data_IF_005076103379
#
_entry.id   IF_005076103379
#
_cell.length_a   1.000
_cell.length_b   1.000
_cell.length_c   1.000
_cell.angle_alpha   90.00
_cell.angle_beta   90.00
_cell.angle_gamma   90.00
#
_symmetry.space_group_name_H-M   'P 1'
#
loop_
_entity.id
_entity.type
_entity.pdbx_description
1 polymer ?
#
# COMPACT_ATOMS: atom_id res chain seq x y z
N UNK A 1 15.26 -11.62 -31.63
CA UNK A 1 16.31 -10.29 -31.02
C UNK A 1 15.88 -9.44 -30.82
N UNK A 2 15.49 -8.78 -29.98
CA UNK A 2 14.74 -7.01 -30.17
C UNK A 2 15.70 -6.37 -30.85
N UNK A 3 16.96 -6.44 -30.59
CA UNK A 3 17.38 -5.27 -31.67
C UNK A 3 17.76 -5.54 -33.28
N UNK A 4 16.89 -6.45 -33.84
CA UNK A 4 16.85 -6.51 -34.76
C UNK A 4 15.26 -5.89 -35.17
N UNK A 5 14.97 -5.04 -35.92
CA UNK A 5 13.44 -4.60 -35.97
C UNK A 5 12.67 -4.97 -36.80
N UNK A 6 13.16 -6.15 -37.56
CA UNK A 6 12.15 -6.74 -38.31
C UNK A 6 11.37 -7.76 -37.38
N UNK A 7 12.47 -8.79 -36.53
CA UNK A 7 12.00 -9.84 -36.02
C UNK A 7 11.75 -9.09 -34.41
N UNK A 8 11.95 -8.00 -34.06
CA UNK A 8 11.12 -7.57 -33.08
C UNK A 8 9.85 -7.03 -33.91
N UNK A 9 9.03 -6.89 -34.95
CA UNK A 9 8.05 -6.57 -35.34
C UNK A 9 7.27 -7.76 -35.43
N UNK A 10 8.24 -8.29 -36.03
CA UNK A 10 7.36 -9.54 -36.63
C UNK A 10 7.15 -10.54 -35.06
N UNK A 11 7.56 -10.82 -33.91
CA UNK A 11 7.41 -10.99 -32.87
C UNK A 11 6.31 -10.26 -32.09
N UNK A 12 6.04 -8.77 -32.16
CA UNK A 12 4.64 -7.88 -31.82
C UNK A 12 3.34 -8.40 -32.51
N UNK A 13 3.70 -8.78 -33.91
CA UNK A 13 2.76 -9.36 -34.34
C UNK A 13 2.19 -10.52 -34.33
N UNK A 14 3.40 -10.98 -33.97
CA UNK A 14 2.41 -12.68 -33.39
C UNK A 14 2.27 -12.58 -31.97
N UNK A 15 2.49 -12.19 -31.20
CA UNK A 15 2.30 -11.79 -29.60
C UNK A 15 0.92 -11.39 -29.66
N UNK A 16 0.12 -10.36 -30.55
CA UNK A 16 -1.21 -9.94 -30.65
C UNK A 16 -2.25 -11.92 -30.91
N UNK A 17 -1.44 -12.58 -31.95
CA UNK A 17 -2.07 -13.46 -32.56
C UNK A 17 -1.92 -14.81 -31.51
N UNK A 18 -1.02 -14.53 -30.49
CA UNK A 18 -1.12 -15.35 -29.65
C UNK A 18 -1.83 -16.27 -28.65
N UNK A 19 -2.04 -17.54 -28.27
CA UNK A 19 -3.27 -17.30 -27.27
C UNK A 19 -3.03 -16.80 -25.78
N UNK A 20 -4.39 -15.73 -25.58
CA UNK A 20 -3.78 -14.89 -24.37
C UNK A 20 -3.18 -15.46 -23.14
N UNK A 21 -1.93 -15.15 -22.08
CA UNK A 21 -1.67 -15.57 -21.64
C UNK A 21 -2.00 -15.27 -20.50
N UNK A 22 -1.64 -16.15 -19.04
CA UNK A 22 -2.36 -16.00 -17.90
C UNK A 22 -1.43 -14.38 -17.25
N UNK A 23 -2.08 -14.33 -15.83
CA UNK A 23 -1.40 -12.91 -15.03
C UNK A 23 -0.75 -13.16 -14.67
N UNK A 24 -0.41 -14.27 -13.81
CA UNK A 24 1.26 -14.28 -13.79
C UNK A 24 2.54 -14.57 -14.55
N UNK A 25 1.95 -14.74 -15.62
CA UNK A 25 3.21 -15.42 -16.64
C UNK A 25 3.39 -13.87 -17.12
N UNK A 26 2.42 -12.66 -17.21
CA UNK A 26 2.68 -11.54 -17.65
C UNK A 26 3.35 -10.57 -17.25
N UNK A 27 3.59 -11.03 -15.42
CA UNK A 27 4.71 -10.48 -14.40
C UNK A 27 6.15 -10.87 -14.99
N UNK A 28 6.45 -11.54 -15.42
CA UNK A 28 7.47 -12.38 -16.18
C UNK A 28 7.61 -11.12 -17.61
N UNK A 29 6.74 -10.53 -18.09
CA UNK A 29 7.19 -9.16 -18.96
C UNK A 29 7.46 -8.26 -18.54
N UNK A 30 7.17 -7.57 -17.08
CA UNK A 30 7.27 -6.05 -16.61
C UNK A 30 9.01 -6.87 -15.94
N UNK A 31 10.08 -7.75 -16.07
CA UNK A 31 11.15 -7.74 -15.45
C UNK A 31 12.14 -6.94 -16.22
N UNK A 32 13.49 -6.77 -16.15
CA UNK A 32 14.34 -5.92 -16.69
C UNK A 32 14.98 -6.60 -17.75
N UNK A 33 14.38 -7.84 -18.37
CA UNK A 33 14.78 -8.85 -19.44
C UNK A 33 13.98 -8.59 -20.78
N UNK A 34 12.59 -7.56 -20.48
CA UNK A 34 11.96 -7.03 -21.25
C UNK A 34 11.78 -5.69 -21.36
N UNK A 35 12.48 -4.82 -22.35
CA UNK A 35 12.77 -3.45 -22.36
C UNK A 35 11.53 -3.00 -23.73
N UNK A 36 11.02 -3.60 -24.84
CA UNK A 36 10.20 -3.09 -25.86
C UNK A 36 9.01 -3.29 -25.48
N UNK A 37 8.52 -1.50 -25.79
CA UNK A 37 7.34 -0.81 -25.08
C UNK A 37 6.06 -1.77 -25.30
N UNK A 38 5.77 -2.39 -26.22
CA UNK A 38 4.83 -2.83 -27.27
C UNK A 38 4.64 -4.75 -26.17
N UNK A 39 5.39 -5.04 -25.72
CA UNK A 39 5.49 -6.12 -24.59
C UNK A 39 5.36 -5.82 -23.30
N UNK A 40 5.76 -4.35 -23.28
CA UNK A 40 5.38 -4.48 -21.47
C UNK A 40 3.74 -3.44 -21.77
N UNK A 41 3.16 -3.29 -22.96
CA UNK A 41 1.80 -2.58 -23.09
C UNK A 41 1.32 -3.89 -23.01
N UNK A 42 1.11 -5.05 -23.50
CA UNK A 42 0.79 -6.08 -23.44
C UNK A 42 0.78 -7.04 -22.35
N UNK A 43 1.76 -7.01 -21.33
CA UNK A 43 2.16 -7.44 -19.86
C UNK A 43 0.47 -6.70 -19.05
N UNK A 44 0.55 -5.15 -19.32
CA UNK A 44 -0.44 -4.13 -18.30
C UNK A 44 -1.38 -4.73 -19.24
N UNK A 45 -2.23 -4.90 -20.49
CA UNK A 45 -3.63 -5.66 -20.86
C UNK A 45 -3.78 -6.92 -20.25
N UNK A 46 -2.87 -8.07 -19.46
CA UNK A 46 -3.07 -8.76 -18.72
C UNK A 46 -3.42 -8.50 -17.57
N UNK A 47 -2.49 -7.88 -17.12
CA UNK A 47 -2.96 -7.50 -15.58
C UNK A 47 -4.30 -6.52 -15.32
N UNK A 48 -4.71 -6.03 -16.28
CA UNK A 48 -5.82 -5.74 -16.54
C UNK A 48 -7.55 -6.18 -16.16
N UNK A 49 -6.86 -7.49 -16.65
CA UNK A 49 -7.90 -9.02 -16.51
C UNK A 49 -7.82 -9.46 -14.99
N UNK A 50 -6.71 -8.87 -14.42
CA UNK A 50 -7.02 -9.49 -12.74
C UNK A 50 -7.41 -8.67 -11.88
N UNK A 51 -8.28 -10.01 -10.76
CA UNK A 51 -9.24 -8.82 -10.08
C UNK A 51 -8.08 -7.82 -8.62
N UNK A 52 -8.47 -7.56 -7.96
CA UNK A 52 -8.48 -6.43 -7.34
C UNK A 52 -7.65 -7.11 -6.68
N UNK A 53 -7.98 -8.05 -5.70
CA UNK A 53 -7.63 -9.10 -5.03
C UNK A 53 -6.15 -10.12 -5.34
N UNK A 54 -5.93 -10.14 -6.71
CA UNK A 54 -5.14 -10.40 -7.34
C UNK A 54 -4.28 -9.77 -7.61
N UNK A 55 -4.50 -8.76 -8.03
CA UNK A 55 -3.33 -7.41 -8.29
C UNK A 55 -3.23 -7.03 -6.71
N UNK A 56 -3.50 -7.04 -5.55
CA UNK A 56 -2.89 -6.42 -4.19
C UNK A 56 -2.29 -7.88 -4.19
N UNK A 57 -1.93 -9.42 -4.86
CA UNK A 57 -1.20 -10.27 -4.48
C UNK A 57 0.78 -9.78 -5.06
N UNK A 58 0.23 -9.13 -6.26
CA UNK A 58 1.32 -8.58 -6.94
C UNK A 58 2.14 -7.31 -6.63
N UNK A 59 1.35 -6.23 -5.60
CA UNK A 59 1.23 -5.04 -5.67
C UNK A 59 2.70 -4.82 -5.57
N UNK A 60 3.47 -5.45 -4.31
CA UNK A 60 4.75 -5.33 -3.84
C UNK A 60 5.80 -5.14 -5.43
N UNK A 61 5.77 -6.11 -5.73
CA UNK A 61 6.53 -6.78 -7.10
C UNK A 61 6.25 -5.94 -8.33
N UNK A 62 5.00 -5.21 -8.17
CA UNK A 62 4.77 -4.45 -9.56
C UNK A 62 5.08 -3.03 -8.91
N UNK A 63 5.12 -2.47 -7.44
CA UNK A 63 5.30 -1.07 -7.59
C UNK A 63 7.22 -1.42 -7.69
N UNK A 64 7.80 -2.25 -7.52
CA UNK A 64 9.52 -2.74 -8.01
C UNK A 64 9.55 -2.81 -9.42
N UNK A 65 8.76 -2.94 -10.26
CA UNK A 65 8.62 -2.98 -11.21
C UNK A 65 8.51 -1.81 -12.53
N UNK A 66 8.26 -0.79 -11.54
CA UNK A 66 8.08 0.58 -11.93
C UNK A 66 9.99 1.18 -12.15
N UNK A 67 10.56 0.81 -11.82
CA UNK A 67 12.20 1.08 -11.80
C UNK A 67 12.48 0.53 -13.21
N UNK A 68 12.22 -0.50 -13.57
CA UNK A 68 12.38 -1.02 -15.14
C UNK A 68 11.59 -0.04 -16.37
N UNK A 69 10.30 0.53 -16.10
CA UNK A 69 9.65 1.11 -16.96
C UNK A 69 11.03 2.36 -18.10
N UNK A 70 10.00 2.83 -18.76
CA UNK A 70 10.53 4.15 -19.49
C UNK A 70 10.29 5.53 -18.72
N UNK A 71 11.05 5.84 -17.73
CA UNK A 71 10.83 7.28 -17.21
C UNK A 71 10.74 8.49 -17.93
N UNK A 72 10.83 8.05 -19.25
CA UNK A 72 10.67 9.44 -20.38
C UNK A 72 9.06 9.42 -20.39
N UNK A 73 8.35 8.09 -20.68
CA UNK A 73 7.28 7.90 -20.84
C UNK A 73 6.66 8.53 -19.51
N UNK A 74 6.60 8.01 -18.23
CA UNK A 74 6.40 8.42 -17.09
C UNK A 74 5.90 10.03 -16.90
N UNK A 75 7.41 10.23 -17.14
CA UNK A 75 7.66 12.02 -17.43
C UNK A 75 6.52 12.80 -18.41
N UNK A 76 6.31 12.25 -20.09
CA UNK A 76 5.60 12.89 -20.32
C UNK A 76 4.11 12.58 -20.07
N UNK A 77 3.73 11.70 -19.35
CA UNK A 77 2.13 11.33 -18.79
C UNK A 77 2.16 12.54 -17.84
N UNK A 78 3.16 12.21 -16.99
CA UNK A 78 2.85 14.03 -15.90
C UNK A 78 2.46 15.29 -16.30
N UNK A 79 3.59 15.29 -17.42
CA UNK A 79 3.43 16.98 -17.92
C UNK A 79 2.13 16.87 -18.51
N UNK A 80 1.62 15.73 -19.35
CA UNK A 80 -0.06 16.42 -20.17
C UNK A 80 -0.82 16.19 -18.75
N UNK A 81 -0.74 15.24 -17.83
CA UNK A 81 -1.74 15.66 -16.33
C UNK A 81 -1.67 17.25 -16.21
N UNK A 82 -0.53 17.52 -16.03
CA UNK A 82 -0.42 19.29 -15.27
C UNK A 82 -0.80 20.42 -16.70
N UNK A 83 -1.01 19.69 -18.42
CA UNK A 83 -1.65 20.88 -18.86
C UNK A 83 -2.74 20.76 -18.90
N UNK A 84 -3.51 19.72 -18.60
CA UNK A 84 -4.93 19.55 -18.81
C UNK A 84 -5.52 20.19 -17.71
N UNK A 85 -4.57 20.52 -16.76
CA UNK A 85 -5.15 21.19 -15.63
C UNK A 85 -5.38 22.82 -15.68
N UNK A 86 -4.23 23.06 -16.28
CA UNK A 86 -4.14 24.68 -16.75
C UNK A 86 -5.23 25.08 -17.91
N UNK A 87 -5.32 24.35 -18.87
CA UNK A 87 -6.29 24.52 -19.66
C UNK A 87 -8.09 24.39 -19.15
N UNK A 88 -8.40 23.86 -18.22
CA UNK A 88 -9.50 24.04 -17.13
C UNK A 88 -9.91 25.42 -16.65
N UNK A 89 -8.82 26.15 -16.23
CA UNK A 89 -9.05 27.20 -15.25
C UNK A 89 -9.38 28.38 -15.82
N UNK A 90 -9.20 28.13 -17.80
CA UNK A 90 -9.15 29.61 -18.38
C UNK A 90 -10.82 29.85 -19.29
N UNK A 91 -11.64 28.59 -18.43
CA UNK A 91 -12.98 28.72 -19.10
C UNK A 91 -14.23 29.53 -18.49
N UNK A 92 -13.84 29.49 -17.52
CA UNK A 92 -15.25 30.23 -16.40
C UNK A 92 -15.65 31.92 -16.07
N UNK A 93 -14.38 32.46 -17.53
CA UNK A 93 -14.82 33.69 -17.23
C UNK A 93 -15.82 34.57 -18.56
N UNK A 94 -16.40 33.78 -19.27
CA UNK A 94 -17.42 34.34 -20.62
C UNK A 94 -18.81 33.83 -20.21
N UNK A 95 -19.85 34.49 -19.34
CA UNK A 95 -20.96 34.69 -19.79
C UNK A 95 -21.91 36.25 -19.06
N UNK A 96 -21.88 36.64 -20.08
CA UNK A 96 -22.86 37.92 -20.33
C UNK A 96 -23.57 38.38 -21.11
N UNK A 97 -24.71 38.77 -21.49
CA UNK A 97 -25.24 39.30 -22.46
C UNK A 97 -25.82 38.67 -23.57
N UNK A 98 -27.14 38.28 -24.18
CA UNK A 98 -27.93 38.16 -25.67
C UNK A 98 -28.26 38.98 -26.35
N UNK A 99 -29.28 38.88 -27.40
CA UNK A 99 -30.73 37.94 -26.61
C UNK A 99 -31.05 37.07 -28.60
N UNK A 100 -31.63 36.02 -28.14
CA UNK A 100 -33.06 35.21 -28.41
C UNK A 100 -32.72 35.55 -30.04
N UNK A 101 -32.63 34.58 -30.88
CA UNK A 101 -34.01 34.15 -31.81
C UNK A 101 -34.48 32.74 -31.47
N UNK A 102 -35.68 31.75 -32.28
CA UNK A 102 -36.18 30.83 -32.07
C UNK A 102 -35.95 29.75 -32.94
N UNK A 103 -35.45 28.40 -33.13
CA UNK A 103 -36.60 27.33 -33.05
C UNK A 103 -35.88 25.54 -32.34
N UNK A 104 -37.12 24.94 -32.19
CA UNK A 104 -37.21 23.61 -32.33
C UNK A 104 -36.55 22.45 -31.51
N UNK A 105 -37.07 21.54 -30.83
CA UNK A 105 -36.45 20.29 -30.75
C UNK A 105 -35.70 19.37 -31.81
N UNK A 106 -34.82 18.49 -30.80
CA UNK A 106 -34.71 17.50 -30.75
C UNK A 106 -34.08 16.63 -29.76
N UNK A 107 -34.95 15.77 -28.72
CA UNK A 107 -33.62 15.22 -27.50
C UNK A 107 -33.14 13.76 -28.30
N UNK A 108 -31.99 14.29 -28.10
CA UNK A 108 -30.69 13.15 -28.03
C UNK A 108 -29.67 13.15 -26.51
N UNK A 109 -29.91 11.64 -26.22
CA UNK A 109 -29.28 11.70 -24.59
C UNK A 109 -27.77 11.30 -24.86
N UNK A 110 -27.33 12.58 -24.67
CA UNK A 110 -25.27 12.68 -24.76
C UNK A 110 -25.00 11.89 -23.28
N UNK A 111 -25.08 11.07 -23.48
CA UNK A 111 -23.67 10.37 -22.45
C UNK A 111 -22.36 11.44 -22.17
N UNK A 112 -22.54 11.08 -21.31
CA UNK A 112 -20.71 12.36 -20.87
C UNK A 112 -19.76 11.50 -21.72
N UNK A 113 -19.27 12.83 -22.43
CA UNK A 113 -18.15 12.82 -22.85
C UNK A 113 -16.74 12.40 -22.24
N UNK A 114 -16.61 11.55 -20.86
CA UNK A 114 -15.16 12.17 -19.92
C UNK A 114 -14.50 10.46 -20.22
N UNK A 115 -15.15 9.47 -20.90
CA UNK A 115 -15.12 7.69 -20.51
C UNK A 115 -14.49 7.34 -22.04
N UNK A 116 -13.49 6.93 -21.75
CA UNK A 116 -12.55 5.80 -23.33
C UNK A 116 -12.22 7.04 -24.01
N UNK A 117 -10.65 7.63 -23.41
CA UNK A 117 -9.67 7.30 -24.41
C UNK A 117 -8.88 6.18 -24.34
N UNK A 118 -8.98 5.57 -25.51
CA UNK A 118 -8.49 4.21 -25.81
C UNK A 118 -7.08 3.70 -24.97
N UNK A 119 -7.63 2.20 -24.67
CA UNK A 119 -6.97 1.44 -23.65
C UNK A 119 -5.37 1.06 -23.83
N UNK A 120 -5.27 1.34 -25.49
CA UNK A 120 -4.28 0.81 -26.12
C UNK A 120 -2.31 2.05 -25.72
N UNK A 121 -2.28 3.10 -25.27
CA UNK A 121 -1.24 3.85 -24.71
C UNK A 121 -1.11 3.60 -22.89
N UNK A 122 -1.73 2.87 -22.11
CA UNK A 122 -0.99 2.84 -20.59
C UNK A 122 0.48 2.20 -20.70
N UNK A 123 0.54 3.49 -19.86
CA UNK A 123 2.29 2.29 -19.06
C UNK A 123 1.99 1.91 -17.33
N UNK A 124 2.39 1.14 -16.99
CA UNK A 124 2.58 0.29 -15.81
C UNK A 124 1.86 1.22 -14.35
N UNK A 125 2.58 2.74 -14.31
CA UNK A 125 3.12 4.18 -13.65
C UNK A 125 0.85 4.37 -13.79
N UNK A 126 0.72 4.65 -14.50
CA UNK A 126 -0.85 4.65 -15.21
C UNK A 126 -1.69 3.91 -14.98
N UNK A 127 -1.62 2.60 -15.24
CA UNK A 127 -2.33 1.87 -14.51
C UNK A 127 -2.91 1.34 -12.85
N UNK A 128 -1.54 1.46 -12.58
CA UNK A 128 -1.51 1.23 -10.94
C UNK A 128 -2.27 2.27 -10.50
N UNK A 129 -1.92 3.54 -10.86
CA UNK A 129 -2.12 4.67 -10.27
C UNK A 129 -3.93 4.86 -10.64
N UNK A 130 -4.45 4.55 -12.28
CA UNK A 130 -5.94 4.27 -11.86
C UNK A 130 -6.68 3.14 -11.02
N UNK A 131 -6.29 2.40 -10.84
CA UNK A 131 -6.42 0.94 -10.40
C UNK A 131 -6.63 1.67 -8.72
N UNK A 132 -4.95 2.27 -8.24
CA UNK A 132 -5.59 2.32 -6.76
C UNK A 132 -6.71 3.28 -6.45
N UNK A 133 -7.13 4.29 -7.45
CA UNK A 133 -8.12 5.71 -7.15
C UNK A 133 -9.31 4.74 -7.29
N UNK A 134 -9.81 3.72 -7.55
CA UNK A 134 -10.71 2.87 -7.35
C UNK A 134 -11.20 1.76 -6.45
N UNK A 135 -9.95 1.58 -5.92
CA UNK A 135 -10.04 0.72 -4.55
C UNK A 135 -9.06 1.47 -3.51
N UNK A 136 -9.97 1.81 -2.44
CA UNK A 136 -9.01 2.10 -1.08
C UNK A 136 -7.78 1.27 -0.58
N UNK A 137 -8.20 -0.25 -0.20
CA UNK A 137 -7.26 -1.25 -0.31
C UNK A 137 -5.91 -1.01 -1.11
N UNK A 138 -5.93 -0.95 -2.69
CA UNK A 138 -4.88 -0.98 -2.90
C UNK A 138 -4.49 0.63 -3.09
N UNK A 139 -5.06 1.41 -3.29
CA UNK A 139 -4.39 2.79 -2.99
C UNK A 139 -3.99 2.84 -1.49
N UNK A 140 -4.39 2.46 -0.28
CA UNK A 140 -3.61 2.38 0.73
C UNK A 140 -1.98 1.62 0.95
N UNK A 141 -1.91 0.63 0.30
CA UNK A 141 -0.89 -0.44 -0.23
C UNK A 141 0.10 0.47 -1.00
N UNK A 142 -0.36 0.89 -2.01
CA UNK A 142 0.36 1.44 -3.35
C UNK A 142 1.05 3.13 -2.85
N UNK A 143 0.22 3.64 -1.73
CA UNK A 143 0.89 4.94 -1.36
C UNK A 143 1.93 4.47 -0.01
N UNK A 144 2.00 3.33 0.64
CA UNK A 144 2.51 2.95 1.75
C UNK A 144 3.97 2.22 0.81
N UNK A 145 3.99 1.74 -0.01
CA UNK A 145 4.82 1.00 -1.26
C UNK A 145 5.92 2.02 -1.74
N UNK A 146 5.16 3.22 -2.38
CA UNK A 146 5.72 4.32 -3.24
C UNK A 146 6.51 5.04 -2.19
N UNK A 147 5.81 5.30 -0.62
CA UNK A 147 6.39 6.64 0.02
C UNK A 147 7.92 5.86 0.61
N UNK A 148 7.96 4.47 0.87
CA UNK A 148 9.16 3.41 1.37
C UNK A 148 10.46 3.37 0.30
N UNK A 149 10.11 3.86 -1.19
CA UNK A 149 11.22 3.75 -2.14
C UNK A 149 11.45 5.44 -2.28
N UNK A 150 10.56 6.26 -2.04
CA UNK A 150 10.98 7.81 -2.11
C UNK A 150 11.76 8.25 -0.95
N UNK A 151 11.84 7.58 0.13
CA UNK A 151 12.38 7.77 1.10
C UNK A 151 13.72 7.52 1.19
N UNK A 152 14.50 6.62 0.35
CA UNK A 152 15.22 5.63 0.59
C UNK A 152 16.42 6.30 0.27
N UNK A 153 17.65 5.93 0.96
CA UNK A 153 18.73 7.12 1.11
C UNK A 153 19.87 6.58 1.48
N UNK A 154 20.79 5.93 0.76
CA UNK A 154 22.54 5.80 0.39
C UNK A 154 22.58 6.05 -1.45
N UNK A 155 22.64 7.27 -1.43
CA UNK A 155 22.93 7.73 -2.91
C UNK A 155 24.15 7.42 -3.45
N UNK A 156 24.57 6.02 -3.53
CA UNK A 156 26.06 5.78 -3.81
C UNK A 156 26.65 6.44 -5.24
N UNK A 157 25.23 6.00 -6.04
CA UNK A 157 25.27 5.67 -8.05
C UNK A 157 23.95 6.80 -8.63
N UNK A 158 24.55 7.39 -9.65
CA UNK A 158 23.56 7.56 -10.31
C UNK A 158 22.30 7.24 -10.93
N UNK A 159 22.02 5.89 -11.13
CA UNK A 159 21.19 4.78 -11.55
C UNK A 159 20.00 5.31 -10.88
N UNK A 160 20.59 5.37 -8.85
CA UNK A 160 19.69 5.22 -7.75
C UNK A 160 18.77 6.99 -7.93
N UNK A 161 19.32 7.67 -8.05
CA UNK A 161 18.84 8.97 -8.37
C UNK A 161 17.96 9.73 -8.90
N UNK A 162 18.21 8.48 -10.21
CA UNK A 162 17.23 8.37 -11.57
C UNK A 162 15.70 7.91 -11.03
N UNK A 163 15.94 6.61 -10.52
CA UNK A 163 14.92 6.01 -10.16
C UNK A 163 14.22 6.17 -8.90
N UNK A 164 14.59 6.80 -8.11
CA UNK A 164 14.04 7.60 -6.79
C UNK A 164 13.43 8.69 -7.65
N UNK A 165 13.99 9.43 -8.70
CA UNK A 165 12.72 10.79 -9.30
C UNK A 165 11.99 10.23 -10.18
N UNK A 166 11.84 9.23 -10.50
CA UNK A 166 10.57 8.35 -11.06
C UNK A 166 9.86 8.07 -10.10
N UNK A 167 9.94 7.23 -8.84
CA UNK A 167 8.88 7.03 -7.88
C UNK A 167 8.64 8.57 -7.21
N UNK A 168 9.49 9.58 -6.84
CA UNK A 168 9.05 11.00 -6.66
C UNK A 168 7.87 11.17 -7.99
N UNK A 169 8.05 11.09 -8.91
CA UNK A 169 6.76 11.09 -10.02
C UNK A 169 5.31 11.13 -9.82
N UNK A 170 5.57 9.18 -9.52
CA UNK A 170 4.55 8.21 -9.80
C UNK A 170 4.30 9.13 -8.66
N UNK A 171 4.47 8.99 -7.44
CA UNK A 171 4.09 9.60 -6.18
C UNK A 171 3.19 11.01 -6.69
N UNK A 172 3.40 12.24 -7.00
CA UNK A 172 2.89 13.73 -7.31
C UNK A 172 2.01 13.20 -8.17
N UNK A 173 2.20 11.85 -9.41
CA UNK A 173 0.56 12.12 -10.42
C UNK A 173 -0.54 11.81 -9.33
N UNK A 174 -0.05 10.35 -8.87
CA UNK A 174 -1.06 9.23 -7.49
C UNK A 174 -1.70 10.21 -6.89
N UNK A 175 -0.64 11.28 -6.12
CA UNK A 175 -1.16 12.39 -4.98
C UNK A 175 -2.59 13.26 -6.06
N UNK A 176 -2.03 14.28 -7.03
CA UNK A 176 -2.50 14.86 -7.66
C UNK A 176 -4.32 14.44 -8.32
N UNK A 177 -3.49 13.21 -8.90
CA UNK A 177 -4.79 12.64 -9.78
C UNK A 177 -6.18 12.21 -8.54
N UNK A 178 -5.74 12.08 -7.20
CA UNK A 178 -6.81 12.04 -6.49
C UNK A 178 -7.26 13.35 -5.62
N UNK A 179 -6.42 14.41 -5.73
CA UNK A 179 -6.96 15.59 -5.39
C UNK A 179 -7.65 15.94 -5.98
N UNK A 180 -7.55 16.06 -7.59
CA UNK A 180 -7.91 16.68 -8.89
C UNK A 180 -9.34 15.58 -9.34
N UNK A 181 -9.48 14.30 -8.69
CA UNK A 181 -10.48 13.75 -9.06
C UNK A 181 -11.94 13.90 -8.19
N UNK A 182 -12.77 13.19 -8.77
CA UNK A 182 -14.14 13.10 -8.17
C UNK A 182 -14.16 13.25 -6.56
N UNK A 183 -15.00 13.19 -5.50
CA UNK A 183 -15.33 13.40 -4.03
C UNK A 183 -14.81 12.34 -3.66
N UNK A 184 -14.97 10.80 -3.96
CA UNK A 184 -14.53 9.63 -3.34
C UNK A 184 -12.94 9.75 -3.51
N UNK A 185 -12.12 10.29 -4.62
CA UNK A 185 -10.70 10.05 -4.21
C UNK A 185 -10.16 11.53 -3.68
N UNK A 186 -10.99 12.32 -3.54
CA UNK A 186 -10.46 13.49 -2.77
C UNK A 186 -10.73 13.01 -1.42
N UNK A 187 -11.82 12.11 -0.86
CA UNK A 187 -12.06 11.59 0.33
C UNK A 187 -10.46 10.60 1.16
N UNK A 188 -10.74 9.82 -0.24
CA UNK A 188 -9.16 8.83 -0.27
C UNK A 188 -7.82 9.69 -0.40
N UNK A 189 -7.51 10.56 -0.73
CA UNK A 189 -6.55 11.43 -0.48
C UNK A 189 -6.18 12.12 1.28
N UNK A 190 -7.83 12.24 1.72
CA UNK A 190 -7.70 12.96 2.87
C UNK A 190 -7.56 12.19 3.98
N UNK A 191 -7.81 10.64 3.39
CA UNK A 191 -7.69 9.43 4.70
C UNK A 191 -6.42 9.15 5.03
N UNK A 192 -5.40 9.40 3.42
CA UNK A 192 -4.10 8.85 3.60
C UNK A 192 -3.06 9.94 4.15
N UNK A 193 -3.62 11.15 4.13
CA UNK A 193 -3.02 12.01 4.83
C UNK A 193 -2.99 11.89 6.25
N UNK A 194 -4.47 11.55 6.58
CA UNK A 194 -4.52 11.78 8.43
C UNK A 194 -3.61 10.47 9.04
N UNK A 195 -3.36 9.13 7.72
CA UNK A 195 -2.53 8.38 8.08
C UNK A 195 -1.38 8.35 8.32
N UNK A 196 -0.57 9.53 7.00
CA UNK A 196 0.44 9.97 7.53
C UNK A 196 0.94 10.92 8.92
N UNK A 197 -0.38 11.55 9.29
CA UNK A 197 -0.27 12.77 9.73
C UNK A 197 0.16 11.54 11.53
N UNK A 198 -1.16 10.43 11.56
CA UNK A 198 -0.92 9.38 12.61
C UNK A 198 0.50 9.13 12.87
N UNK A 199 1.04 8.61 11.73
CA UNK A 199 2.39 7.73 11.55
C UNK A 199 3.37 8.64 12.34
N UNK A 200 3.63 10.11 11.79
CA UNK A 200 4.39 11.38 12.37
C UNK A 200 4.25 11.36 13.83
N UNK A 201 2.90 11.54 14.42
CA UNK A 201 3.01 11.48 16.11
C UNK A 201 3.55 10.29 16.59
N UNK A 202 2.85 9.06 15.87
CA UNK A 202 3.70 7.88 16.36
C UNK A 202 5.24 7.52 16.37
N UNK A 203 6.08 8.13 15.39
CA UNK A 203 7.51 8.55 15.72
C UNK A 203 7.97 9.03 16.85
N UNK A 204 6.66 10.68 16.63
CA UNK A 204 7.42 11.23 17.50
C UNK A 204 7.24 10.87 19.09
N UNK A 205 6.06 10.11 19.54
CA UNK A 205 5.94 9.74 20.83
C UNK A 205 7.09 8.76 20.75
N UNK A 206 7.21 7.56 20.17
CA UNK A 206 8.73 6.99 20.02
C UNK A 206 9.74 7.32 20.72
N UNK A 207 9.93 8.13 19.89
CA UNK A 207 11.39 9.21 20.07
C UNK A 207 11.27 9.56 21.23
N UNK A 208 10.14 10.49 22.08
CA UNK A 208 10.09 11.01 22.98
C UNK A 208 10.55 9.48 24.32
N UNK A 209 10.08 8.49 23.91
CA UNK A 209 10.03 7.59 25.24
C UNK A 209 11.52 6.85 25.23
N UNK A 210 12.16 7.19 23.90
CA UNK A 210 13.20 6.38 23.58
C UNK A 210 14.35 7.78 24.39
N UNK A 211 14.19 8.81 24.11
CA UNK A 211 15.13 9.94 24.95
C UNK A 211 15.15 9.52 26.28
N UNK A 212 14.05 9.13 27.04
CA UNK A 212 13.83 9.14 28.26
C UNK A 212 15.25 8.47 29.22
N UNK A 213 16.06 8.63 29.85
CA UNK A 213 17.11 7.62 30.46
C UNK A 213 16.69 6.98 31.81
N UNK A 214 15.61 6.11 32.00
CA UNK A 214 15.03 5.65 32.53
C UNK A 214 14.70 4.02 32.53
N UNK A 215 14.27 3.47 33.55
CA UNK A 215 14.02 2.03 33.44
C UNK A 215 13.08 1.51 32.29
N UNK A 216 12.74 -0.08 32.15
CA UNK A 216 11.77 0.52 31.04
C UNK A 216 10.38 0.21 31.71
N UNK A 217 10.23 0.23 32.98
CA UNK A 217 8.96 -0.10 33.98
C UNK A 217 8.61 1.62 33.78
N UNK A 218 9.39 2.71 33.84
CA UNK A 218 9.23 3.76 33.73
C UNK A 218 9.06 4.17 32.30
N UNK A 219 9.70 3.81 31.92
CA UNK A 219 9.24 3.94 29.92
C UNK A 219 8.11 3.72 29.44
N UNK A 220 7.62 2.30 30.30
CA UNK A 220 5.86 2.16 29.70
C UNK A 220 4.73 2.99 30.85
N UNK A 221 5.41 3.49 31.81
CA UNK A 221 4.55 4.41 32.76
C UNK A 221 4.66 5.70 31.79
N UNK A 222 5.72 6.24 31.11
CA UNK A 222 6.13 7.38 30.19
C UNK A 222 4.86 7.30 29.34
N UNK A 223 4.98 5.86 28.75
CA UNK A 223 3.80 5.78 27.02
C UNK A 223 2.78 5.53 27.52
N UNK A 224 2.30 5.37 28.70
CA UNK A 224 0.97 5.06 28.90
C UNK A 224 0.59 6.50 29.09
N UNK A 225 1.28 7.25 29.60
CA UNK A 225 0.84 8.67 30.18
C UNK A 225 0.74 9.62 28.54
N UNK A 226 1.47 9.55 28.28
CA UNK A 226 1.75 10.11 26.82
C UNK A 226 0.33 10.23 26.08
N UNK A 227 0.53 8.61 26.14
CA UNK A 227 -0.77 8.45 24.88
C UNK A 227 -2.06 8.65 25.33
N UNK A 228 -2.28 8.98 26.45
CA UNK A 228 -3.86 9.64 27.87
C UNK A 228 -3.51 10.99 27.58
N UNK A 229 -2.53 11.35 27.40
CA UNK A 229 -2.25 13.30 27.07
C UNK A 229 -3.08 14.04 25.71
N UNK A 230 -4.17 14.49 26.02
CA UNK A 230 -4.75 14.68 24.81
C UNK A 230 -4.38 16.21 23.84
N UNK A 231 -3.48 16.40 25.00
CA UNK A 231 -2.29 17.62 24.77
C UNK A 231 -1.22 17.26 23.87
N UNK A 232 -0.53 16.39 24.43
CA UNK A 232 1.12 15.83 23.75
C UNK A 232 1.15 16.09 22.72
N UNK A 233 0.41 15.66 21.60
CA UNK A 233 0.75 15.98 20.18
C UNK A 233 -0.56 16.42 19.57
N UNK A 234 -0.05 16.70 18.17
CA UNK A 234 -1.26 17.36 17.48
C UNK A 234 -2.46 16.46 17.29
N UNK A 235 -2.42 15.41 17.43
CA UNK A 235 -3.69 14.11 17.27
C UNK A 235 -3.22 13.51 18.33
N UNK A 236 -4.45 13.68 19.04
CA UNK A 236 -5.29 12.86 19.96
C UNK A 236 -4.83 11.87 20.70
N UNK A 237 -3.91 10.80 20.42
CA UNK A 237 -3.96 9.63 20.40
C UNK A 237 -4.57 8.75 20.95
N UNK A 238 -5.45 9.12 21.70
CA UNK A 238 -6.37 8.24 22.82
C UNK A 238 -7.53 8.63 21.72
N UNK A 239 -7.89 8.85 21.51
CA UNK A 239 -9.30 9.17 20.59
C UNK A 239 -9.08 10.03 19.53
N UNK A 240 -9.48 9.68 18.35
CA UNK A 240 -9.67 10.60 16.60
C UNK A 240 -10.66 10.21 16.33
N UNK A 241 -10.64 11.03 14.87
CA UNK A 241 -11.83 10.20 13.92
C UNK A 241 -11.81 9.20 13.12
N UNK A 242 -12.01 8.40 12.96
CA UNK A 242 -12.15 7.49 12.76
C UNK A 242 -11.29 7.03 10.97
N UNK A 243 -10.38 6.56 11.05
CA UNK A 243 -9.56 6.12 9.87
C UNK A 243 -9.17 4.98 9.75
N UNK A 244 -9.16 4.31 8.23
CA UNK A 244 -8.64 2.92 7.72
C UNK A 244 -7.47 2.89 8.54
N UNK A 245 -6.96 1.56 8.94
CA UNK A 245 -5.65 1.56 9.83
C UNK A 245 -4.70 1.09 7.99
N UNK A 246 -3.52 1.69 8.50
CA UNK A 246 -2.44 1.17 7.61
C UNK A 246 -1.82 -0.23 7.18
N UNK A 247 -1.67 -1.03 8.21
CA UNK A 247 -1.64 -2.04 7.87
C UNK A 247 -2.54 -3.07 7.39
N UNK A 248 -4.12 -2.64 7.52
CA UNK A 248 -4.76 -4.05 7.37
C UNK A 248 -6.13 -2.29 6.58
N UNK A 249 -6.58 -1.47 5.97
CA UNK A 249 -7.74 -0.59 5.65
C UNK A 249 -8.54 -1.15 5.68
N UNK A 250 -9.11 -2.58 5.60
CA UNK A 250 -10.69 -2.87 6.01
C UNK A 250 -10.85 -2.90 7.43
N UNK A 251 -10.08 -2.60 8.15
CA UNK A 251 -10.11 -1.91 9.72
C UNK A 251 -9.54 -0.72 9.84
N UNK A 252 -11.21 0.21 10.63
CA UNK A 252 -11.28 1.42 11.17
C UNK A 252 -10.90 1.19 12.17
N UNK A 253 -9.85 2.10 12.61
CA UNK A 253 -9.50 2.73 13.87
C UNK A 253 -9.78 3.77 14.19
N UNK A 254 -9.85 4.18 15.79
CA UNK A 254 -10.13 5.39 16.03
C UNK A 254 -9.65 5.67 17.70
N UNK A 255 -8.00 5.44 17.95
CA UNK A 255 -7.88 5.17 18.95
C UNK A 255 -6.93 4.40 19.38
N UNK A 256 -5.92 4.79 20.37
CA UNK A 256 -5.33 3.70 21.40
C UNK A 256 -5.43 3.61 22.25
N UNK A 257 -5.46 2.56 22.98
CA UNK A 257 -6.17 2.17 24.67
C UNK A 257 -4.60 2.52 25.11
N UNK A 258 -4.31 3.38 26.07
CA UNK A 258 -3.15 3.78 26.68
C UNK A 258 -2.48 2.89 27.58
N UNK A 259 -3.51 2.11 28.49
CA UNK A 259 -2.98 1.58 29.53
C UNK A 259 -2.98 -0.15 28.93
N UNK A 260 -3.22 -0.15 27.96
CA UNK A 260 -2.47 -1.81 27.32
C UNK A 260 -1.60 -1.65 26.63
N UNK A 261 -0.83 -0.64 26.34
CA UNK A 261 0.42 -0.32 25.57
C UNK A 261 1.65 -0.53 26.70
N UNK A 262 2.07 -1.21 25.36
CA UNK A 262 3.70 -1.98 26.26
C UNK A 262 5.12 -1.94 25.42
N UNK A 263 5.87 -2.43 26.40
CA UNK A 263 7.68 -2.08 25.63
C UNK A 263 7.83 -3.73 25.10
N UNK A 264 8.03 -4.65 24.48
CA UNK A 264 8.91 -5.36 24.28
C UNK A 264 10.28 -5.54 25.27
N UNK A 265 10.50 -6.62 25.67
CA UNK A 265 12.06 -6.80 25.83
C UNK A 265 13.14 -6.94 24.88
N UNK A 266 13.53 -5.94 23.85
CA UNK A 266 14.52 -6.12 23.22
C UNK A 266 15.42 -4.48 22.75
N UNK A 267 16.55 -4.62 22.28
CA UNK A 267 17.15 -3.25 22.47
C UNK A 267 16.51 -2.50 21.35
N UNK A 268 15.80 -2.27 20.84
CA UNK A 268 14.89 -1.53 19.60
C UNK A 268 14.16 -1.44 20.37
N UNK A 269 13.41 -1.87 21.48
CA UNK A 269 12.97 -1.68 22.31
C UNK A 269 11.00 -1.64 21.52
N UNK A 270 10.39 -2.08 20.91
CA UNK A 270 8.84 -2.08 19.78
C UNK A 270 8.03 -2.14 20.47
N UNK A 271 6.65 -1.28 20.50
CA UNK A 271 5.64 -0.69 21.04
C UNK A 271 4.84 -1.53 20.39
N UNK A 272 3.88 -2.51 21.90
CA UNK A 272 2.69 -2.91 21.21
C UNK A 272 1.77 -2.13 21.92
N UNK A 273 0.90 -1.95 20.64
CA UNK A 273 -0.50 -1.08 20.99
C UNK A 273 -1.67 -1.54 20.82
N UNK A 274 -2.49 -1.39 21.23
CA UNK A 274 -4.25 -1.84 21.18
C UNK A 274 -4.56 -1.04 20.62
N UNK A 275 -4.92 -0.95 19.33
CA UNK A 275 -5.85 -0.09 18.93
C UNK A 275 -7.92 -0.37 19.06
N UNK A 276 -8.61 0.99 19.29
CA UNK A 276 -9.81 0.90 19.15
C UNK A 276 -10.49 1.01 17.52
N UNK A 277 -10.80 -0.39 17.39
CA UNK A 277 -11.34 -0.32 16.29
C UNK A 277 -13.42 0.46 16.66
N UNK A 278 -13.72 0.94 14.80
CA UNK A 278 -15.35 1.44 14.76
C UNK A 278 -16.00 0.05 15.30
N UNK A 279 -15.58 -1.02 14.60
CA UNK A 279 -16.69 -2.21 14.44
C UNK A 279 -16.00 -3.35 15.18
N UNK A 280 -16.28 -4.22 15.34
CA UNK A 280 -15.52 -5.53 15.79
C UNK A 280 -14.69 -4.94 17.05
N UNK A 281 -13.57 -6.29 17.46
CA UNK A 281 -12.79 -6.39 18.59
C UNK A 281 -11.54 -5.49 17.88
N UNK A 282 -11.02 -5.15 19.51
CA UNK A 282 -9.78 -4.32 19.70
C UNK A 282 -8.65 -4.91 18.42
N UNK A 283 -7.91 -4.16 17.59
CA UNK A 283 -7.06 -4.65 16.60
C UNK A 283 -5.64 -4.55 18.12
N UNK A 284 -4.69 -5.36 17.71
CA UNK A 284 -3.54 -5.50 18.44
C UNK A 284 -1.90 -5.62 17.12
N UNK A 285 -1.51 -4.16 17.44
CA UNK A 285 -0.20 -4.54 16.26
C UNK A 285 1.36 -3.70 17.27
N UNK A 286 2.32 -4.49 16.51
CA UNK A 286 3.64 -4.16 17.06
C UNK A 286 3.99 -3.01 15.96
N UNK A 287 4.45 -1.41 16.59
CA UNK A 287 4.88 -0.28 16.31
C UNK A 287 6.58 -0.85 16.18
N UNK A 288 7.71 -0.68 15.57
CA UNK A 288 8.65 -0.77 14.92
C UNK A 288 9.10 0.43 15.00
N UNK A 289 10.60 1.00 15.58
CA UNK A 289 10.98 2.45 14.70
C UNK A 289 12.62 2.04 15.51
N UNK A 290 13.65 2.54 13.89
CA UNK A 290 14.80 1.81 14.36
C UNK A 290 14.80 0.44 13.59
N UNK A 291 14.15 -0.10 12.58
CA UNK A 291 14.02 -1.63 11.95
C UNK A 291 13.73 -1.15 10.73
N UNK A 292 14.00 -1.88 9.45
CA UNK A 292 13.64 -1.60 7.98
C UNK A 292 12.83 -3.24 7.82
N UNK A 293 11.77 -2.97 7.98
CA UNK A 293 10.25 -4.43 7.78
C UNK A 293 10.14 -4.58 6.26
N UNK A 294 10.97 -3.88 5.05
CA UNK A 294 10.96 -4.10 3.69
C UNK A 294 11.05 -5.97 3.96
N UNK A 295 12.48 -6.16 4.32
CA UNK A 295 12.28 -8.00 4.24
C UNK A 295 10.99 -8.91 4.89
N UNK A 296 11.12 -8.36 5.70
CA UNK A 296 9.80 -9.04 6.66
C UNK A 296 8.82 -8.83 5.67
N UNK A 297 8.08 -7.91 5.36
CA UNK A 297 7.24 -7.30 4.97
C UNK A 297 7.25 -8.32 3.33
N UNK A 298 8.19 -8.45 2.53
CA UNK A 298 8.50 -9.43 1.31
C UNK A 298 8.12 -11.10 1.93
N UNK A 299 8.94 -11.22 2.51
CA UNK A 299 8.52 -12.45 3.29
C UNK A 299 7.27 -13.08 3.45
N UNK A 300 6.80 -12.16 4.17
CA UNK A 300 5.24 -12.63 4.64
C UNK A 300 4.01 -12.16 3.88
N UNK A 301 4.45 -11.80 2.60
CA UNK A 301 3.63 -11.57 1.36
C UNK A 301 3.82 -12.84 0.65
N UNK A 302 5.26 -13.41 0.60
CA UNK A 302 5.46 -14.56 -0.26
C UNK A 302 4.63 -15.81 0.33
N UNK A 303 4.34 -15.84 1.79
CA UNK A 303 4.08 -16.94 2.50
C UNK A 303 2.22 -16.72 2.19
N UNK A 304 1.96 -15.77 2.36
CA UNK A 304 0.79 -15.37 2.21
C UNK A 304 0.25 -15.83 0.53
N UNK A 305 1.08 -15.19 -0.32
CA UNK A 305 0.88 -15.99 -1.65
C UNK A 305 0.54 -17.84 -1.78
N UNK A 306 2.05 -18.19 -1.29
CA UNK A 306 1.71 -19.58 -0.86
C UNK A 306 0.75 -19.76 0.11
N UNK A 307 -0.03 -19.45 1.17
CA UNK A 307 -1.19 -20.03 1.67
C UNK A 307 -2.26 -20.19 0.74
N UNK A 308 -2.22 -18.94 -0.03
CA UNK A 308 -3.57 -18.76 -0.94
C UNK A 308 -3.62 -20.25 -2.17
N UNK A 309 -2.25 -20.22 -2.75
CA UNK A 309 -2.49 -21.47 -3.80
C UNK A 309 -2.45 -22.47 -3.20
N UNK A 310 -2.21 -22.80 -1.82
CA UNK A 310 -2.19 -24.36 -1.15
C UNK A 310 -3.87 -24.62 -0.69
N UNK A 311 -4.80 -23.67 -0.63
CA UNK A 311 -6.23 -23.52 -0.25
C UNK A 311 -6.96 -23.48 -1.55
N UNK A 312 -6.58 -22.92 -2.22
CA UNK A 312 -6.84 -22.96 -3.78
C UNK A 312 -6.81 -24.99 -4.16
N UNK A 313 -6.18 -25.66 -4.14
CA UNK A 313 -5.93 -26.66 -3.97
C UNK A 313 -6.22 -27.34 -2.97
N UNK A 314 -6.97 -27.17 -2.11
CA UNK A 314 -8.02 -27.34 -0.75
C UNK A 314 -7.44 -27.55 0.20
N UNK A 315 -6.07 -26.88 0.60
CA UNK A 315 -5.29 -27.71 1.61
C UNK A 315 -4.71 -26.58 2.27
N UNK A 316 -5.24 -26.29 3.76
CA UNK A 316 -4.91 -25.44 4.59
C UNK A 316 -4.31 -26.22 5.78
N UNK A 317 -3.11 -26.04 5.70
CA UNK A 317 -1.98 -25.87 6.73
C UNK A 317 -1.77 -25.07 8.07
N UNK A 318 -3.09 -24.57 7.97
CA UNK A 318 -3.24 -23.30 9.21
C UNK A 318 -2.16 -22.83 9.34
N UNK A 319 -1.51 -21.94 8.57
CA UNK A 319 -0.47 -21.47 8.14
C UNK A 319 -0.76 -19.91 8.69
N UNK A 320 -0.10 -19.18 9.26
CA UNK A 320 -0.61 -17.34 10.29
C UNK A 320 -0.02 -16.22 9.69
N UNK A 321 -0.12 -16.37 8.29
CA UNK A 321 0.55 -15.11 7.81
C UNK A 321 -0.10 -13.77 8.32
N UNK A 322 0.58 -13.67 9.45
CA UNK A 322 0.65 -11.89 9.69
C UNK A 322 1.11 -10.76 8.72
N UNK A 323 0.21 -9.83 9.07
CA UNK A 323 0.05 -8.56 7.92
C UNK A 323 1.63 -7.91 8.80
N UNK A 324 2.66 -7.71 7.90
CA UNK A 324 3.77 -6.42 7.87
C UNK A 324 3.87 -5.34 6.96
N UNK A 325 3.54 -4.02 7.41
CA UNK A 325 3.99 -2.65 6.20
C UNK A 325 5.09 -1.96 6.68
N UNK A 326 5.76 -1.74 5.99
CA UNK A 326 6.66 -0.48 6.29
C UNK A 326 5.87 0.53 5.89
N UNK A 327 6.22 1.63 6.93
CA UNK A 327 5.82 2.93 6.72
C UNK A 327 6.30 3.88 6.62
N UNK A 328 7.98 3.60 6.53
CA UNK A 328 8.70 3.77 5.87
C UNK A 328 10.51 3.26 6.00
N UNK A 329 12.02 3.96 5.82
CA UNK A 329 13.01 2.76 5.63
C UNK A 329 13.34 2.69 7.22
N UNK A 330 12.80 2.89 8.46
CA UNK A 330 12.99 2.70 9.48
C UNK A 330 12.21 2.60 10.86
N UNK A 331 10.88 2.56 10.17
CA UNK A 331 9.49 2.16 11.13
C UNK A 331 8.55 1.50 10.10
N UNK A 332 7.83 0.85 10.66
CA UNK A 332 6.38 0.09 10.61
C UNK A 332 5.65 -0.66 11.53
N UNK A 333 4.27 -1.18 10.93
CA UNK A 333 4.09 -2.40 11.98
C UNK A 333 3.74 -3.16 11.38
N UNK A 334 3.21 -4.31 12.49
CA UNK A 334 3.72 -6.16 12.33
C UNK A 334 2.19 -6.36 12.78
N UNK A 335 1.34 -7.01 12.37
CA UNK A 335 0.18 -7.57 13.12
C UNK A 335 0.77 -8.36 14.30
N UNK A 336 -0.26 -7.81 15.68
CA UNK A 336 0.37 -8.80 17.08
C UNK A 336 -1.03 -10.19 16.74
N UNK A 337 0.17 -11.68 16.52
CA UNK A 337 -0.28 -12.75 16.82
C UNK A 337 -0.45 -13.19 18.45
N UNK A 338 -1.61 -13.55 19.50
CA UNK A 338 -1.37 -14.18 20.55
C UNK A 338 -0.65 -15.31 20.49
N UNK A 339 0.20 -15.64 21.02
CA UNK A 339 1.26 -16.45 21.18
C UNK A 339 2.36 -16.23 22.12
N UNK A 340 2.90 -17.98 22.08
CA UNK A 340 3.95 -18.18 23.14
C UNK A 340 4.97 -18.70 22.72
N UNK A 341 6.09 -17.90 22.78
CA UNK A 341 7.60 -18.48 22.12
C UNK A 341 7.42 -20.29 23.01
N UNK A 342 8.23 -20.66 21.93
CA UNK A 342 8.47 -22.40 22.25
C UNK A 342 9.44 -22.43 23.36
N UNK A 343 10.48 -21.32 23.43
CA UNK A 343 11.25 -21.09 24.66
C UNK A 343 10.51 -20.84 26.01
N UNK A 344 9.63 -20.23 26.42
CA UNK A 344 8.46 -19.83 27.04
C UNK A 344 7.68 -21.40 27.21
N UNK A 345 7.31 -21.75 26.50
CA UNK A 345 6.67 -23.23 26.72
C UNK A 345 7.41 -24.07 27.25
N UNK A 346 8.50 -24.37 26.64
CA UNK A 346 9.31 -24.84 27.13
C UNK A 346 9.95 -25.06 28.83
N UNK A 347 10.01 -23.69 29.00
CA UNK A 347 10.27 -23.37 30.49
C UNK A 347 8.98 -23.40 31.32
N UNK A 348 8.00 -23.40 31.20
CA UNK A 348 6.62 -23.49 31.93
C UNK A 348 5.94 -24.70 32.28
N UNK A 349 6.18 -25.66 31.21
CA UNK A 349 5.12 -26.20 31.41
C UNK A 349 6.04 -28.04 30.41
N UNK A 350 7.29 -27.66 30.87
CA UNK A 350 8.28 -28.73 29.94
C UNK A 350 7.90 -29.24 28.56
N UNK A 351 6.89 -29.49 28.63
CA UNK A 351 6.88 -30.13 26.72
C UNK A 351 5.97 -29.24 25.74
N UNK A 352 5.76 -29.22 24.71
CA UNK A 352 4.65 -28.83 23.60
C UNK A 352 3.30 -30.09 24.28
N UNK A 353 3.94 -31.18 24.17
CA UNK A 353 2.39 -31.69 24.57
C UNK A 353 1.67 -31.82 25.87
N UNK A 354 2.69 -31.38 26.79
CA UNK A 354 1.65 -30.75 27.94
C UNK A 354 1.21 -29.23 27.62
N UNK A 355 1.77 -28.51 27.08
CA UNK A 355 0.93 -27.12 26.76
C UNK A 355 -0.39 -27.81 26.19
N UNK A 356 -0.61 -28.07 25.01
CA UNK A 356 -1.81 -28.58 24.46
C UNK A 356 -2.65 -29.01 25.38
N UNK A 357 -1.79 -30.01 25.87
CA UNK A 357 -3.19 -30.92 26.95
C UNK A 357 -3.53 -30.01 27.78
N UNK A 358 -3.47 -28.96 28.50
CA UNK A 358 -3.63 -28.37 29.50
C UNK A 358 -4.72 -26.93 28.98
N UNK A 359 -4.35 -26.73 28.03
CA UNK A 359 -5.36 -26.00 27.28
C UNK A 359 -6.09 -26.57 26.33
N UNK A 360 -5.93 -27.90 25.99
CA UNK A 360 -7.57 -28.25 25.10
C UNK A 360 -7.36 -29.72 25.47
N UNK A 361 -7.55 -30.16 26.94
CA UNK A 361 -7.44 -31.62 27.45
C UNK A 361 -8.74 -32.27 26.62
N UNK A 362 -8.42 -33.99 25.91
CA UNK A 362 -9.53 -34.72 25.87
C UNK A 362 -9.02 -36.23 25.93
N UNK A 363 -10.01 -36.62 26.81
CA UNK A 363 -9.81 -37.83 27.37
C UNK A 363 -9.90 -38.88 26.39
N UNK A 364 -10.27 -38.65 25.03
CA UNK A 364 -10.62 -39.84 24.26
C UNK A 364 -9.66 -39.54 22.86
N UNK A 365 -8.58 -38.43 23.04
CA UNK A 365 -7.45 -38.49 21.83
C UNK A 365 -6.49 -38.99 22.62
N UNK A 366 -5.25 -40.00 21.10
CA UNK A 366 -4.35 -40.71 21.75
C UNK A 366 -2.74 -39.79 22.05
#
# INVERSE_FOLDING_TARGET
>A
NWELAVEARQAVDMLQQWAPMEVEDSLQLLSPVFTHPAVRRYAITRLQQASDDDLLLYLLQLVQALKYEDFYEINEAYKRMQMKESCVSDNDQKEILGPSTSRSHESKNSKSDLDVEKDEDQNLATFLIQRACHNSTLANYFYWYLITECEDQEVAVELDTKVREMYLTVMRMFQETLQNGFAEWQKQQQVLQHQVALIDELVKLVKSVQRENCNRKKKIEQLQMLLADSEAFKINLADFDPIPFPLDPRICIRGIVPHNAILFKSALMPLRLTFKTTEGPEYVAIFKHGDDLRQDQFVLQIITLMDKLLRLENLDLKLTPYSVLATGTKHGFVQYIDSQTVADVLNSEGTIQNFLRKRHPSETSP
#
